data_IF_583264896064
#
_entry.id   IF_583264896064
#
_cell.length_a   1.000
_cell.length_b   1.000
_cell.length_c   1.000
_cell.angle_alpha   90.00
_cell.angle_beta   90.00
_cell.angle_gamma   90.00
#
_symmetry.space_group_name_H-M   'P 1'
#
loop_
_entity.id
_entity.type
_entity.pdbx_description
1 polymer ?
#
# COMPACT_ATOMS: atom_id res chain seq x y z
N UNK A 1 -4.42 9.13 7.56
CA UNK A 1 -3.58 8.62 6.79
C UNK A 1 -3.53 7.05 6.51
N UNK A 2 -3.25 6.77 5.55
CA UNK A 2 -3.46 4.43 5.32
C UNK A 2 -3.06 4.06 6.60
N UNK A 3 -2.27 4.51 7.16
CA UNK A 3 -1.90 3.91 8.73
C UNK A 3 -2.85 4.09 9.37
N UNK A 4 -3.49 5.27 9.44
CA UNK A 4 -4.66 5.26 10.85
C UNK A 4 -5.96 4.69 10.55
N UNK A 5 -6.40 4.64 9.33
CA UNK A 5 -7.29 3.87 8.54
C UNK A 5 -7.55 2.74 8.74
N UNK A 6 -6.30 1.71 7.93
CA UNK A 6 -5.85 0.21 8.48
C UNK A 6 -4.99 -0.53 9.11
N UNK A 7 -4.46 0.58 10.24
CA UNK A 7 -3.94 0.21 11.10
C UNK A 7 -2.83 -0.34 10.69
N UNK A 8 -1.82 -0.49 9.26
CA UNK A 8 -0.98 -1.02 8.98
C UNK A 8 0.35 -0.37 8.65
N UNK A 9 1.34 -0.23 9.28
CA UNK A 9 2.44 -0.09 8.81
C UNK A 9 2.64 -0.41 7.50
N UNK A 10 3.40 0.89 6.97
CA UNK A 10 3.72 1.37 5.29
C UNK A 10 5.51 1.52 5.31
N UNK A 11 5.94 1.27 4.10
CA UNK A 11 7.11 1.29 3.88
C UNK A 11 7.54 2.17 2.97
N UNK A 12 8.14 2.83 2.58
CA UNK A 12 8.53 4.27 1.59
C UNK A 12 9.71 3.37 1.35
N UNK A 13 9.70 2.94 -0.51
CA UNK A 13 10.66 2.98 -0.94
C UNK A 13 10.87 4.15 -2.22
N UNK A 14 12.22 4.22 -2.28
CA UNK A 14 12.97 4.92 -2.93
C UNK A 14 12.34 4.62 -4.75
N UNK A 15 12.37 5.91 -5.73
CA UNK A 15 11.76 5.58 -6.82
C UNK A 15 12.46 6.26 -7.83
N UNK A 16 12.88 6.06 -9.05
CA UNK A 16 13.62 7.13 -10.42
C UNK A 16 12.55 7.11 -11.20
N UNK A 17 11.86 8.05 -11.82
CA UNK A 17 11.61 7.64 -13.37
C UNK A 17 12.47 7.39 -14.22
N UNK A 18 12.36 6.50 -14.88
CA UNK A 18 13.38 6.00 -16.00
C UNK A 18 13.38 6.95 -16.81
N UNK A 19 12.56 7.74 -17.41
CA UNK A 19 12.51 8.23 -18.67
C UNK A 19 12.48 10.04 -18.02
N UNK A 20 12.06 10.46 -17.13
CA UNK A 20 12.11 11.50 -16.39
C UNK A 20 13.13 12.18 -15.62
N UNK A 21 13.51 11.29 -14.97
CA UNK A 21 14.70 11.15 -14.15
C UNK A 21 14.08 12.03 -12.71
N UNK A 22 13.10 11.39 -12.62
CA UNK A 22 12.41 12.75 -11.63
C UNK A 22 12.65 11.57 -10.31
N UNK A 23 13.16 12.18 -9.32
CA UNK A 23 12.51 10.92 -8.20
C UNK A 23 11.26 10.86 -7.63
N UNK A 24 10.77 9.84 -7.43
CA UNK A 24 9.43 9.57 -6.95
C UNK A 24 9.64 8.48 -5.40
N UNK A 25 8.62 8.78 -4.31
CA UNK A 25 8.45 7.42 -3.44
C UNK A 25 7.19 6.46 -3.64
N UNK A 26 7.77 5.85 -3.43
CA UNK A 26 6.29 4.64 -3.54
C UNK A 26 6.30 3.98 -2.44
N UNK A 27 4.29 4.01 -2.12
CA UNK A 27 4.45 3.53 -0.27
C UNK A 27 4.29 2.11 -0.92
N UNK A 28 4.89 1.21 0.20
CA UNK A 28 4.67 0.10 0.02
C UNK A 28 3.90 -0.45 1.30
N UNK A 29 2.85 -1.29 1.21
CA UNK A 29 1.95 -2.00 2.38
C UNK A 29 2.00 -3.55 1.96
N UNK A 30 1.82 -4.31 2.73
CA UNK A 30 1.08 -5.34 3.01
C UNK A 30 -0.19 -5.60 3.51
N UNK A 31 -1.51 -5.63 2.90
CA UNK A 31 -2.33 -5.88 3.36
C UNK A 31 -3.16 -7.46 3.31
N UNK A 32 -4.23 -8.35 3.42
CA UNK A 32 -4.78 -9.20 3.57
C UNK A 32 -6.06 -8.79 2.71
N UNK A 33 -6.12 -10.11 1.92
CA UNK A 33 -7.67 -10.14 0.67
C UNK A 33 -8.70 -9.04 1.22
N UNK A 34 -8.68 -9.00 2.27
CA UNK A 34 -10.00 -8.76 2.73
C UNK A 34 -9.93 -6.84 3.28
N UNK A 35 -8.68 -6.60 3.25
CA UNK A 35 -8.57 -5.17 3.50
C UNK A 35 -7.92 -4.18 2.20
N UNK A 36 -8.09 -5.01 1.25
CA UNK A 36 -7.86 -4.62 -0.51
C UNK A 36 -8.61 -3.79 -0.66
N UNK A 37 -9.94 -3.82 -0.40
CA UNK A 37 -11.44 -2.85 -0.78
C UNK A 37 -10.89 -1.46 0.17
N UNK A 38 -10.59 -1.62 1.28
CA UNK A 38 -10.58 -0.76 2.42
C UNK A 38 -9.59 0.66 2.14
N UNK A 39 -8.22 -0.12 1.55
CA UNK A 39 -7.53 0.78 1.08
C UNK A 39 -7.64 1.15 -0.15
N UNK A 40 -8.36 0.64 -1.08
CA UNK A 40 -8.45 1.11 -2.50
C UNK A 40 -9.21 2.28 -2.35
N UNK A 41 -10.20 2.46 -1.85
CA UNK A 41 -11.29 3.22 -0.81
C UNK A 41 -10.80 4.53 -0.53
N UNK A 42 -9.80 3.76 0.60
CA UNK A 42 -9.05 4.99 1.47
C UNK A 42 -7.67 5.90 0.55
N UNK A 43 -6.83 5.50 -0.51
CA UNK A 43 -6.32 5.87 -1.42
C UNK A 43 -7.23 6.90 -2.19
N UNK A 44 -8.32 6.45 -2.67
CA UNK A 44 -9.53 7.34 -3.89
C UNK A 44 -9.95 8.72 -3.27
N UNK A 45 -9.89 8.10 -2.10
CA UNK A 45 -10.63 9.52 -1.15
C UNK A 45 -9.34 10.68 -1.01
N UNK A 46 -8.60 9.73 -0.51
CA UNK A 46 -6.63 10.75 -0.34
C UNK A 46 -6.58 11.64 -1.43
N UNK A 47 -6.56 10.95 -2.58
CA UNK A 47 -5.81 11.23 -4.15
C UNK A 47 -6.79 10.75 -4.84
N UNK A 48 -7.51 11.14 -5.46
CA UNK A 48 -8.54 10.70 -6.97
C UNK A 48 -7.70 10.22 -8.21
N UNK A 49 -6.29 10.82 -8.02
CA UNK A 49 -5.38 10.85 -8.89
C UNK A 49 -4.22 9.68 -8.84
N UNK A 50 -4.16 9.02 -7.94
CA UNK A 50 -3.52 8.27 -7.33
C UNK A 50 -3.78 6.47 -8.05
N UNK A 51 -3.00 5.98 -8.48
CA UNK A 51 -2.71 4.65 -8.76
C UNK A 51 -2.02 3.90 -8.23
N UNK A 52 -2.56 2.17 -7.99
CA UNK A 52 -2.08 1.45 -7.28
C UNK A 52 -1.80 0.11 -8.45
N UNK A 53 -0.69 -0.92 -7.64
CA UNK A 53 -0.33 -2.32 -8.00
C UNK A 53 -1.29 -3.04 -7.06
N UNK A 54 -1.80 -4.54 -7.12
CA UNK A 54 -1.91 -5.21 -6.16
C UNK A 54 -1.43 -6.15 -6.68
N UNK A 55 -0.37 -6.71 -5.50
CA UNK A 55 0.17 -8.60 -5.86
C UNK A 55 -0.60 -9.48 -5.30
N UNK A 56 -1.25 -10.65 -6.13
CA UNK A 56 -0.98 -11.96 -4.85
C UNK A 56 -0.54 -12.85 -5.56
N UNK A 57 -0.90 -13.72 -4.21
CA UNK A 57 -0.03 -14.91 -4.09
C UNK A 57 1.36 -14.50 -2.83
N UNK A 58 1.23 -13.40 -2.59
CA UNK A 58 2.23 -13.34 -1.65
C UNK A 58 2.42 -14.08 -0.08
N UNK A 59 3.25 -14.85 0.01
CA UNK A 59 3.92 -15.14 1.19
C UNK A 59 4.34 -14.33 2.33
N UNK A 60 3.42 -14.22 3.24
CA UNK A 60 3.79 -13.46 4.20
C UNK A 60 4.31 -13.78 5.33
N UNK A 61 5.87 -13.87 6.25
CA UNK A 61 6.14 -14.71 7.40
C UNK A 61 7.02 -13.79 8.35
N UNK A 62 6.08 -13.85 9.59
CA UNK A 62 6.87 -13.19 10.95
C UNK A 62 5.78 -12.12 11.26
N UNK A 63 6.12 -10.89 11.65
CA UNK A 63 5.39 -9.63 12.47
C UNK A 63 4.23 -9.46 11.66
N UNK A 64 4.00 -10.06 10.47
CA UNK A 64 2.47 -9.61 9.96
C UNK A 64 1.48 -9.85 10.87
N UNK A 65 1.14 -8.26 11.82
CA UNK A 65 -0.30 -8.07 12.01
C UNK A 65 -1.67 -9.34 11.33
N UNK A 66 -1.98 -10.11 11.83
CA UNK A 66 -3.50 -10.84 11.27
C UNK A 66 -4.05 -9.97 11.99
N UNK A 67 -5.66 -9.15 11.52
CA UNK A 67 -6.25 -8.61 12.08
C UNK A 67 -7.01 -10.37 11.87
N UNK A 68 -7.05 -11.04 12.78
CA UNK A 68 -8.55 -12.21 13.24
C UNK A 68 -9.62 -11.07 13.81
N UNK A 69 -10.20 -10.88 12.56
CA UNK A 69 -11.58 -10.50 13.00
C UNK A 69 -12.22 -11.82 13.42
#
# INVERSE_FOLDING_TARGET
>A
SIMSRLGRGVTYWEGKGAYTESDMRVLCVCVSKFEVAELQETVRELDPHAFFIVQEGVRIGGNFLRKIS
#
